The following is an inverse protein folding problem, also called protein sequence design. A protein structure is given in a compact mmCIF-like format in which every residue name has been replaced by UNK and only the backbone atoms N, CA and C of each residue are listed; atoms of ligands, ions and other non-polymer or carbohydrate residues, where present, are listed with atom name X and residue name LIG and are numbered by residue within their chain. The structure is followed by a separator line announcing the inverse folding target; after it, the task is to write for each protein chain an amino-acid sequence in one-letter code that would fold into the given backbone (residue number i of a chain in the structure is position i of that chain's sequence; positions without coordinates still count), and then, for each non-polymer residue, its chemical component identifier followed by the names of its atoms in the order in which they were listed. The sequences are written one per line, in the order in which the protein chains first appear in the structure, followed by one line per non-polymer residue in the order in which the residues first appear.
data_IF_541151508274
#
_entry.id   IF_541151508274
#
_cell.length_a   1.000
_cell.length_b   1.000
_cell.length_c   1.000
_cell.angle_alpha   90.00
_cell.angle_beta   90.00
_cell.angle_gamma   90.00
#
_symmetry.space_group_name_H-M   'P 1'
#
loop_
_entity.id
_entity.type
_entity.pdbx_description
1 polymer ?
#
# COMPACT_ATOMS: atom_id res chain seq x y z
N UNK A 1 10.33 9.25 8.60
CA UNK A 1 9.18 7.95 8.69
C UNK A 1 9.30 7.25 7.68
N UNK A 2 8.56 6.25 7.36
CA UNK A 2 8.22 5.48 6.69
C UNK A 2 6.51 5.84 6.65
N UNK A 3 6.19 6.72 5.26
CA UNK A 3 4.70 6.66 5.61
C UNK A 3 3.86 5.86 5.15
N UNK A 4 3.01 4.62 6.16
CA UNK A 4 1.99 3.71 5.54
C UNK A 4 1.05 4.01 4.28
N UNK A 5 1.25 3.49 3.34
CA UNK A 5 0.99 3.73 1.59
C UNK A 5 1.13 4.56 1.02
N UNK A 6 2.27 5.33 1.93
CA UNK A 6 2.91 6.81 1.33
C UNK A 6 3.01 6.76 -0.46
N UNK A 7 3.14 5.82 -1.09
CA UNK A 7 3.21 5.92 -2.57
C UNK A 7 2.09 6.20 -3.37
N UNK A 8 2.41 7.89 -3.56
CA UNK A 8 1.09 8.43 -4.68
C UNK A 8 0.40 7.83 -5.57
N UNK A 9 1.00 7.10 -6.02
CA UNK A 9 0.58 5.97 -7.71
C UNK A 9 -0.64 5.10 -7.17
N UNK A 10 -0.30 5.16 -5.53
CA UNK A 10 -0.65 3.50 -4.93
C UNK A 10 -2.33 3.43 -4.74
N UNK A 11 -2.35 2.34 -5.35
CA UNK A 11 -3.96 1.62 -5.45
C UNK A 11 -4.52 0.44 -4.45
N UNK A 12 -5.13 0.73 -3.82
CA UNK A 12 -5.71 -0.38 -2.84
C UNK A 12 -7.02 -1.09 -3.50
N UNK A 13 -7.03 -2.29 -3.63
CA UNK A 13 -8.06 -2.84 -3.98
C UNK A 13 -8.56 -3.90 -3.10
N UNK A 14 -9.83 -3.40 -2.95
CA UNK A 14 -10.78 -4.47 -1.09
C UNK A 14 -11.86 -5.31 -1.60
N UNK A 15 -11.59 -6.49 -1.58
CA UNK A 15 -12.42 -7.72 -1.68
C UNK A 15 -13.04 -7.88 -0.59
N UNK A 16 -14.07 -8.35 -0.54
CA UNK A 16 -15.17 -9.02 0.79
C UNK A 16 -14.77 -10.51 0.47
N UNK A 17 -14.22 -11.41 1.06
CA UNK A 17 -13.69 -12.99 0.89
C UNK A 17 -14.79 -13.63 2.18
N UNK A 18 -14.99 -14.97 1.71
CA UNK A 18 -15.72 -15.88 2.55
C UNK A 18 -14.39 -16.01 3.21
N UNK A 19 -14.64 -16.45 4.81
CA UNK A 19 -13.37 -16.99 5.10
C UNK A 19 -13.76 -18.73 5.26
N UNK A 20 -13.13 -19.26 6.15
CA UNK A 20 -13.09 -20.56 5.52
C UNK A 20 -14.11 -21.41 5.76
N UNK A 21 -14.45 -22.42 5.03
CA UNK A 21 -16.03 -23.17 5.32
C UNK A 21 -16.92 -22.16 5.31
N UNK A 22 -17.46 -20.62 4.29
CA UNK A 22 -17.80 -19.86 4.94
C UNK A 22 -18.46 -19.39 5.89
N UNK A 23 -17.10 -19.45 7.01
CA UNK A 23 -17.64 -18.82 8.30
C UNK A 23 -16.69 -17.62 8.70
N UNK A 24 -17.76 -16.65 9.22
CA UNK A 24 -16.75 -15.21 8.74
C UNK A 24 -16.75 -14.47 7.28
N UNK A 25 -16.52 -13.60 7.73
CA UNK A 25 -16.41 -12.41 6.16
C UNK A 25 -15.19 -11.57 6.68
N UNK A 26 -14.16 -11.64 5.71
CA UNK A 26 -12.82 -10.83 5.74
C UNK A 26 -13.02 -9.87 4.65
N UNK A 27 -11.53 -9.23 4.78
CA UNK A 27 -11.41 -7.91 3.56
C UNK A 27 -9.77 -8.26 3.15
N UNK A 28 -9.74 -8.89 1.72
CA UNK A 28 -8.65 -9.00 1.37
C UNK A 28 -8.26 -8.04 0.44
N UNK A 29 -6.86 -7.18 0.82
CA UNK A 29 -6.68 -6.06 0.27
C UNK A 29 -5.72 -6.29 -0.24
N UNK A 30 -5.25 -6.12 -1.37
CA UNK A 30 -3.98 -6.52 -2.65
C UNK A 30 -3.85 -4.82 -3.25
N UNK A 31 -2.57 -4.57 -3.74
CA UNK A 31 -2.06 -2.90 -4.17
C UNK A 31 -1.32 -3.42 -5.17
N UNK A 32 -1.85 -1.82 -6.15
CA UNK A 32 -0.87 -1.72 -7.41
C UNK A 32 -0.07 -0.63 -7.61
N UNK A 33 0.49 -0.28 -7.76
CA UNK A 33 1.56 1.02 -8.10
C UNK A 33 0.87 1.62 -9.91
N UNK A 34 0.39 2.51 -9.69
CA UNK A 34 -0.18 2.84 -11.50
C UNK A 34 1.83 3.42 -11.97
N UNK A 35 2.64 3.77 -11.36
CA UNK A 35 3.63 4.50 -11.98
C UNK A 35 4.40 3.09 -12.17
N UNK A 36 4.49 2.27 -11.43
CA UNK A 36 5.41 1.02 -11.46
C UNK A 36 4.56 0.16 -12.80
N UNK A 37 3.68 0.37 -12.60
CA UNK A 37 2.97 -0.72 -13.49
C UNK A 37 2.62 -1.86 -12.96
N UNK A 38 2.36 -1.98 -11.82
CA UNK A 38 2.99 -3.86 -11.37
C UNK A 38 2.05 -3.90 -9.69
N UNK A 39 1.75 -4.75 -9.71
CA UNK A 39 1.50 -5.28 -7.78
C UNK A 39 2.41 -4.34 -7.33
N UNK A 40 1.85 -3.97 -5.68
CA UNK A 40 3.08 -3.67 -4.82
C UNK A 40 2.97 -4.97 -3.67
N UNK A 41 3.67 -5.77 -3.18
CA UNK A 41 4.09 -6.61 -1.92
C UNK A 41 3.58 -6.41 -0.88
N UNK A 42 4.11 -4.78 -0.14
CA UNK A 42 4.15 -4.42 0.83
C UNK A 42 3.70 -2.56 0.53
N UNK A 43 2.47 -2.73 0.52
CA UNK A 43 1.71 -1.74 0.15
C UNK A 43 1.78 -0.59 1.58
N UNK A 44 2.40 -0.85 2.47
CA UNK A 44 2.23 -0.36 3.64
C UNK A 44 3.93 0.58 3.72
N UNK A 45 4.66 -0.06 2.79
CA UNK A 45 5.87 0.82 2.27
C UNK A 45 5.82 1.42 1.05
N UNK A 46 5.11 0.99 0.11
CA UNK A 46 5.20 1.32 -1.25
C UNK A 46 5.56 0.63 -2.38
N UNK A 47 5.99 0.91 -3.68
CA UNK A 47 6.44 0.10 -5.05
C UNK A 47 7.95 0.22 -4.43
N UNK A 48 8.65 1.29 -4.32
CA UNK A 48 10.03 0.97 -3.54
C UNK A 48 10.23 2.59 -5.12
N UNK A 49 9.51 3.24 -6.25
CA UNK A 49 10.22 3.44 -7.55
C UNK A 49 9.59 5.13 -7.13
N UNK A 50 8.41 5.08 -6.23
CA UNK A 50 7.62 6.68 -6.19
C UNK A 50 8.23 7.77 -5.44
N UNK A 51 8.90 6.86 -4.41
CA UNK A 51 9.79 7.79 -3.40
C UNK A 51 10.71 7.57 -3.48
N UNK A 52 11.63 7.88 -3.58
CA UNK A 52 13.32 8.37 -3.63
C UNK A 52 13.76 8.38 -1.84
N UNK A 53 14.87 8.12 -1.34
CA UNK A 53 14.99 8.13 -0.32
C UNK A 53 15.36 9.31 0.46
N UNK A 54 15.44 10.60 -0.54
CA UNK A 54 15.59 11.96 -0.25
C UNK A 54 14.08 12.32 -0.06
N UNK A 55 13.05 11.47 -0.69
CA UNK A 55 11.92 12.22 -0.06
C UNK A 55 11.25 12.38 1.74
N UNK A 56 12.30 12.08 2.45
CA UNK A 56 12.03 11.96 3.85
C UNK A 56 11.59 13.98 4.35
N UNK A 57 10.19 14.23 4.72
CA UNK A 57 9.81 15.37 5.07
C UNK A 57 10.95 15.63 6.66
N UNK A 58 11.52 16.99 6.18
CA UNK A 58 12.33 17.10 7.77
C UNK A 58 11.70 16.50 9.15
N UNK A 59 12.21 16.01 9.75
CA UNK A 59 12.23 15.64 11.05
C UNK A 59 11.70 16.61 11.69
N UNK A 60 10.65 16.99 12.33
CA UNK A 60 10.62 18.07 13.05
C UNK A 60 9.34 19.26 12.73
N UNK A 61 8.61 19.08 11.96
CA UNK A 61 7.60 20.00 11.60
C UNK A 61 6.47 19.76 12.52
N UNK A 62 5.41 21.30 12.92
CA UNK A 62 5.01 21.11 14.16
C UNK A 62 3.67 19.76 14.78
#
# INVERSE_FOLDING_TARGET
MVLANACPDLRLHGQVAAGFLGLGRGMRITATCQRSGGPVERPEIGCGLCHLPDDEPPEGGP
#
